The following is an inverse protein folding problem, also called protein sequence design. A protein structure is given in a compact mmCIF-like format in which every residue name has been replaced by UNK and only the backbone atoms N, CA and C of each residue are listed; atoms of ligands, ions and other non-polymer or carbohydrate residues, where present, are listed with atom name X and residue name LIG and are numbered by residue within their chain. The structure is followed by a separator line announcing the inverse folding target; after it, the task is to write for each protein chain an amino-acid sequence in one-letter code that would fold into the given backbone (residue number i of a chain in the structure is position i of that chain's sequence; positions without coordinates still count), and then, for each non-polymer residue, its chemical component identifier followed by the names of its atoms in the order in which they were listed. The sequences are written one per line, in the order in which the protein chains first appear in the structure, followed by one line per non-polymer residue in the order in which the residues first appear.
data_IF_630110523513
#
_entry.id   IF_630110523513
#
_cell.length_a   1.000
_cell.length_b   1.000
_cell.length_c   1.000
_cell.angle_alpha   90.00
_cell.angle_beta   90.00
_cell.angle_gamma   90.00
#
_symmetry.space_group_name_H-M   'P 1'
#
loop_
_entity.id
_entity.type
_entity.pdbx_description
1 polymer ?
#
# COMPACT_ATOMS: atom_id res chain seq x y z
N UNK A 1 2.37 16.74 -19.46
CA UNK A 1 2.83 15.98 -18.26
C UNK A 1 1.79 14.90 -17.90
N UNK A 2 2.27 13.93 -17.01
CA UNK A 2 1.06 13.19 -16.30
C UNK A 2 1.38 13.00 -14.57
N UNK A 3 0.28 12.73 -13.84
CA UNK A 3 0.64 12.36 -12.91
C UNK A 3 1.40 10.79 -12.23
N UNK A 4 1.04 10.29 -13.09
CA UNK A 4 1.81 9.26 -13.20
C UNK A 4 2.35 8.80 -14.48
N UNK A 5 3.19 8.87 -15.14
CA UNK A 5 3.53 8.55 -16.94
C UNK A 5 4.06 6.95 -17.07
N UNK A 6 2.84 6.17 -17.23
CA UNK A 6 3.08 4.63 -17.63
C UNK A 6 3.59 4.25 -18.95
N UNK A 7 3.09 5.03 -19.62
CA UNK A 7 3.69 4.71 -21.38
C UNK A 7 5.21 5.58 -21.45
N UNK A 8 5.52 6.53 -20.61
CA UNK A 8 7.15 6.70 -20.74
C UNK A 8 7.92 5.35 -20.26
N UNK A 9 7.19 4.70 -18.93
CA UNK A 9 7.54 3.48 -18.75
C UNK A 9 7.87 2.51 -19.33
N UNK A 10 6.50 2.49 -20.34
CA UNK A 10 6.38 1.53 -21.32
C UNK A 10 7.56 1.55 -22.39
N UNK A 11 7.66 2.60 -22.89
CA UNK A 11 8.56 2.65 -23.92
C UNK A 11 9.95 2.76 -23.75
N UNK A 12 10.56 3.20 -22.50
CA UNK A 12 11.81 2.67 -21.70
C UNK A 12 11.97 1.15 -21.47
N UNK A 13 10.93 0.39 -21.39
CA UNK A 13 11.29 -1.18 -21.51
C UNK A 13 10.58 -2.11 -22.31
N UNK A 14 10.38 -1.17 -23.86
CA UNK A 14 9.24 -1.87 -24.54
C UNK A 14 9.79 -3.48 -25.23
N UNK A 15 10.96 -3.25 -25.63
CA UNK A 15 11.44 -4.48 -25.88
C UNK A 15 11.06 -5.86 -25.27
N UNK A 16 11.74 -5.49 -23.62
CA UNK A 16 11.48 -6.38 -22.91
C UNK A 16 9.99 -6.78 -22.62
N UNK A 17 9.26 -5.93 -22.49
CA UNK A 17 7.60 -6.08 -22.37
C UNK A 17 7.21 -6.86 -23.33
N UNK A 18 7.32 -6.34 -24.68
CA UNK A 18 6.75 -7.06 -25.60
C UNK A 18 7.07 -8.53 -25.79
N UNK A 19 8.47 -9.12 -25.55
CA UNK A 19 8.83 -9.86 -25.49
C UNK A 19 8.65 -11.09 -24.58
N UNK A 20 8.20 -10.75 -23.70
CA UNK A 20 7.58 -11.59 -22.20
C UNK A 20 6.12 -11.67 -22.08
N UNK A 21 5.41 -10.41 -23.11
CA UNK A 21 3.97 -10.58 -23.26
C UNK A 21 3.53 -11.83 -24.57
N UNK A 22 4.45 -11.67 -25.38
CA UNK A 22 4.27 -12.60 -26.39
C UNK A 22 4.88 -14.08 -26.11
N UNK A 23 5.88 -13.84 -25.20
CA UNK A 23 6.01 -15.44 -24.48
C UNK A 23 5.26 -15.90 -23.87
N UNK A 24 4.43 -15.45 -22.61
CA UNK A 24 3.11 -15.94 -22.30
C UNK A 24 1.97 -16.74 -23.39
N UNK A 25 1.92 -15.60 -24.31
CA UNK A 25 0.72 -16.00 -25.07
C UNK A 25 1.25 -17.13 -25.91
N UNK A 26 2.37 -17.59 -26.29
CA UNK A 26 3.28 -18.61 -27.02
C UNK A 26 3.13 -19.74 -26.26
N UNK A 27 3.08 -19.68 -25.27
CA UNK A 27 3.09 -20.59 -24.03
C UNK A 27 1.67 -21.11 -23.82
N UNK A 28 0.80 -20.47 -23.96
CA UNK A 28 -0.17 -21.17 -23.77
C UNK A 28 -0.96 -21.12 -22.18
N UNK A 29 -0.31 -20.99 -21.00
CA UNK A 29 -0.32 -20.85 -19.48
C UNK A 29 -0.13 -19.46 -18.92
N UNK A 30 -1.93 -19.55 -18.54
CA UNK A 30 -1.85 -17.81 -18.78
C UNK A 30 -2.45 -17.91 -16.56
N UNK A 31 -2.66 -18.99 -16.12
CA UNK A 31 -2.92 -18.76 -14.76
C UNK A 31 -1.54 -19.68 -13.92
N UNK A 32 -1.46 -19.11 -13.11
CA UNK A 32 0.06 -20.05 -11.71
C UNK A 32 1.20 -20.15 -12.31
N UNK A 33 1.78 -21.29 -12.54
CA UNK A 33 2.98 -21.80 -13.30
C UNK A 33 4.21 -20.98 -13.18
N UNK A 34 5.45 -21.76 -13.64
CA UNK A 34 6.88 -21.51 -14.03
C UNK A 34 6.72 -19.85 -13.42
N UNK A 35 6.23 -18.75 -14.46
CA UNK A 35 6.53 -17.53 -14.33
C UNK A 35 5.81 -16.65 -13.03
N UNK A 36 5.24 -17.08 -12.65
CA UNK A 36 4.48 -16.82 -11.26
C UNK A 36 5.32 -17.34 -10.57
N UNK A 37 6.10 -18.59 -9.96
CA UNK A 37 6.91 -19.57 -8.99
C UNK A 37 7.95 -18.36 -9.16
N UNK A 38 8.46 -18.29 -10.33
CA UNK A 38 9.63 -17.01 -10.14
C UNK A 38 10.03 -16.21 -9.84
N UNK A 39 8.24 -15.64 -10.05
CA UNK A 39 8.30 -14.08 -10.08
C UNK A 39 8.06 -13.98 -8.21
N UNK A 40 7.43 -14.85 -7.89
CA UNK A 40 7.41 -14.90 -6.26
C UNK A 40 8.37 -15.08 -5.37
N UNK A 41 9.50 -16.13 -5.60
CA UNK A 41 11.01 -16.25 -5.09
C UNK A 41 11.61 -14.95 -5.40
N UNK A 42 11.53 -14.12 -6.59
CA UNK A 42 12.24 -12.60 -7.00
C UNK A 42 11.85 -11.47 -6.19
N UNK A 43 10.26 -11.61 -5.52
CA UNK A 43 9.52 -10.77 -4.13
C UNK A 43 10.13 -10.94 -3.14
N UNK A 44 10.40 -12.51 -2.98
CA UNK A 44 10.64 -12.63 -1.61
C UNK A 44 12.35 -12.39 -1.30
N UNK A 45 13.26 -12.47 -2.24
CA UNK A 45 14.02 -12.47 -2.18
C UNK A 45 14.41 -10.68 -2.21
N UNK A 46 13.94 -9.69 -3.08
CA UNK A 46 13.58 -8.55 -3.13
C UNK A 46 13.05 -7.74 -1.53
N UNK A 47 12.34 -8.19 -1.07
CA UNK A 47 11.81 -7.84 0.17
C UNK A 47 12.20 -8.43 1.81
N UNK A 48 12.72 -9.56 1.16
CA UNK A 48 13.92 -10.29 2.20
C UNK A 48 13.24 -10.94 3.44
N UNK A 49 12.16 -11.82 2.95
CA UNK A 49 11.80 -12.99 3.44
C UNK A 49 11.34 -14.11 2.74
N UNK A 50 10.77 -15.12 3.88
CA UNK A 50 11.17 -16.88 2.92
C UNK A 50 9.44 -16.90 2.26
N UNK A 51 8.53 -15.89 1.83
CA UNK A 51 7.70 -16.18 1.37
C UNK A 51 7.28 -15.24 1.18
N UNK A 52 6.36 -15.20 -0.71
CA UNK A 52 5.95 -14.41 -1.46
C UNK A 52 4.77 -15.06 -2.12
N UNK A 53 3.49 -14.68 -1.83
CA UNK A 53 2.48 -15.38 -2.05
C UNK A 53 1.33 -14.54 -3.30
N UNK A 54 1.39 -14.47 -4.45
CA UNK A 54 0.86 -13.34 -5.16
C UNK A 54 -0.78 -13.82 -5.29
N UNK A 55 -1.67 -12.56 -5.32
CA UNK A 55 -2.92 -12.60 -5.58
C UNK A 55 -3.23 -11.70 -6.41
N UNK A 56 -5.06 -11.81 -7.00
CA UNK A 56 -5.70 -10.88 -7.52
C UNK A 56 -5.35 -9.66 -7.53
N UNK A 57 -5.33 -9.07 -6.10
CA UNK A 57 -4.95 -7.74 -5.70
C UNK A 57 -4.89 -7.23 -4.67
N UNK A 58 -4.38 -6.26 -3.85
CA UNK A 58 -3.95 -6.11 -2.57
C UNK A 58 -4.92 -6.07 -1.97
N UNK A 59 -6.45 -5.71 -2.36
CA UNK A 59 -7.48 -6.17 -1.29
C UNK A 59 -7.82 -7.53 -0.80
N UNK A 60 -7.39 -8.24 -2.03
CA UNK A 60 -7.87 -9.69 -1.84
C UNK A 60 -6.13 -10.38 -0.48
N UNK A 61 -5.29 -9.48 -0.72
CA UNK A 61 -3.88 -9.84 0.06
C UNK A 61 -4.68 -9.78 1.33
N UNK A 62 -5.02 -8.32 1.86
CA UNK A 62 -5.42 -8.04 3.20
C UNK A 62 -6.62 -8.85 3.72
N UNK A 63 -7.40 -9.18 2.60
CA UNK A 63 -8.59 -10.09 3.54
C UNK A 63 -7.68 -11.62 3.70
N UNK A 64 -6.97 -11.91 2.59
CA UNK A 64 -6.17 -13.69 3.53
C UNK A 64 -5.30 -13.07 4.22
N UNK A 65 -4.85 -12.07 4.61
CA UNK A 65 -3.89 -12.05 5.94
C UNK A 65 -5.05 -11.82 7.18
N UNK A 66 -6.21 -11.55 7.03
CA UNK A 66 -7.26 -11.62 7.74
C UNK A 66 -7.82 -12.88 7.96
N UNK A 67 -8.41 -13.79 6.68
CA UNK A 67 -8.40 -14.90 6.83
C UNK A 67 -7.67 -15.99 7.49
N UNK A 68 -6.09 -15.61 7.62
CA UNK A 68 -5.17 -16.81 7.95
C UNK A 68 -5.24 -16.44 9.16
N UNK A 69 -5.09 -15.04 9.90
CA UNK A 69 -5.15 -14.97 11.00
C UNK A 69 -6.18 -14.94 11.84
N UNK A 70 -7.58 -15.56 11.26
CA UNK A 70 -8.94 -16.15 12.04
C UNK A 70 -10.06 -14.80 12.79
N UNK A 71 -9.34 -14.11 11.77
CA UNK A 71 -9.88 -12.43 12.10
C UNK A 71 -11.58 -12.18 11.73
N UNK A 72 -12.33 -11.99 12.45
CA UNK A 72 -13.84 -12.35 12.09
C UNK A 72 -14.83 -11.41 13.24
N UNK A 73 -16.55 -11.69 13.30
CA UNK A 73 -17.25 -11.23 14.24
C UNK A 73 -16.68 -11.48 15.77
N UNK A 74 -17.14 -9.88 16.12
CA UNK A 74 -16.74 -9.67 17.21
C UNK A 74 -14.90 -9.17 17.70
N UNK A 75 -14.07 -9.41 16.66
CA UNK A 75 -12.98 -8.37 16.73
C UNK A 75 -12.82 -7.32 16.11
N UNK A 76 -11.89 -6.81 16.52
CA UNK A 76 -11.66 -5.14 16.57
C UNK A 76 -10.21 -5.11 15.80
N UNK A 77 -10.11 -4.19 14.50
CA UNK A 77 -9.03 -4.39 13.81
C UNK A 77 -8.66 -2.73 13.68
N UNK A 78 -7.62 -2.27 14.04
CA UNK A 78 -7.14 -1.00 14.14
C UNK A 78 -6.37 -0.08 12.91
N UNK A 79 -7.43 0.61 12.11
CA UNK A 79 -6.73 1.38 10.85
C UNK A 79 -6.81 2.65 10.61
N UNK A 80 -5.85 3.34 10.41
CA UNK A 80 -5.55 4.55 10.03
C UNK A 80 -7.19 5.13 9.44
N UNK A 81 -7.26 6.14 9.28
CA UNK A 81 -8.79 6.95 9.64
C UNK A 81 -8.41 8.06 8.42
N UNK A 82 -7.29 7.92 7.96
CA UNK A 82 -6.92 8.77 6.69
C UNK A 82 -5.80 7.72 5.83
N UNK A 83 -6.45 6.86 4.45
CA UNK A 83 -5.92 6.13 4.09
C UNK A 83 -6.91 5.78 3.15
N UNK A 84 -6.49 4.64 2.09
CA UNK A 84 -7.56 4.08 0.82
C UNK A 84 -8.55 2.91 1.95
N UNK A 85 -9.35 3.68 0.66
CA UNK A 85 -10.79 2.52 1.47
C UNK A 85 -10.54 0.80 1.61
N UNK A 86 -9.87 0.42 1.06
CA UNK A 86 -9.47 -0.97 0.90
C UNK A 86 -8.83 -1.35 1.93
N UNK A 87 -7.90 -0.44 2.94
CA UNK A 87 -7.80 -0.78 4.53
C UNK A 87 -8.63 -1.19 5.22
N UNK A 88 -9.82 -0.77 5.27
CA UNK A 88 -10.94 -0.47 6.45
C UNK A 88 -11.96 -1.37 6.01
N UNK A 89 -12.09 -1.57 4.18
CA UNK A 89 -13.29 -2.29 3.89
C UNK A 89 -13.23 -3.63 3.98
N UNK A 90 -11.86 -4.41 3.90
CA UNK A 90 -11.74 -6.14 4.03
C UNK A 90 -11.38 -6.22 5.87
N UNK A 91 -11.74 -5.51 6.82
CA UNK A 91 -12.32 -5.79 8.30
C UNK A 91 -13.90 -5.85 7.87
N UNK A 92 -14.54 -4.51 7.67
CA UNK A 92 -15.79 -4.90 7.94
C UNK A 92 -16.36 -6.23 6.79
N UNK A 93 -15.77 -6.67 5.79
CA UNK A 93 -16.40 -7.46 5.11
C UNK A 93 -16.01 -8.82 5.13
N UNK A 94 -15.00 -9.00 6.13
CA UNK A 94 -14.78 -10.21 7.14
C UNK A 94 -14.94 -10.51 8.72
N UNK A 95 -16.68 -9.23 8.75
CA UNK A 95 -17.49 -9.21 9.63
C UNK A 95 -16.68 -8.85 11.13
N UNK A 96 -15.55 -8.43 10.84
CA UNK A 96 -14.82 -7.65 11.98
C UNK A 96 -15.27 -6.41 11.99
N UNK A 97 -14.69 -5.35 13.23
CA UNK A 97 -15.43 -3.98 13.32
C UNK A 97 -13.38 -3.20 13.11
N UNK A 98 -13.57 -2.33 11.94
CA UNK A 98 -12.93 -1.60 12.01
C UNK A 98 -12.73 -0.24 12.69
N UNK A 99 -11.94 -0.08 14.03
CA UNK A 99 -11.27 1.21 14.61
C UNK A 99 -10.85 2.06 14.06
N UNK A 100 -11.07 3.49 13.83
CA UNK A 100 -10.42 4.39 13.33
C UNK A 100 -9.28 4.80 13.56
N UNK A 101 -7.99 4.63 13.84
CA UNK A 101 -6.68 5.48 14.55
C UNK A 101 -6.57 6.95 13.81
N UNK A 102 -5.91 7.89 14.52
CA UNK A 102 -5.72 9.58 13.97
C UNK A 102 -4.42 9.33 13.21
N UNK A 103 -3.71 9.53 12.33
CA UNK A 103 -2.30 9.88 11.96
C UNK A 103 -1.65 11.45 12.23
N UNK A 104 -0.06 10.98 11.75
CA UNK A 104 0.71 12.18 12.08
C UNK A 104 1.05 13.05 10.96
N UNK A 105 0.74 14.24 11.31
CA UNK A 105 0.85 15.55 10.24
C UNK A 105 1.91 15.06 9.32
N UNK A 106 3.32 14.74 9.89
CA UNK A 106 4.44 14.89 9.58
C UNK A 106 4.48 14.05 8.11
N UNK A 107 4.06 12.44 8.24
CA UNK A 107 4.03 11.73 7.58
C UNK A 107 3.19 10.88 6.95
N UNK A 108 1.95 11.61 7.41
CA UNK A 108 0.51 10.58 7.47
C UNK A 108 0.47 9.43 7.50
N UNK A 109 0.96 8.41 8.25
CA UNK A 109 0.75 7.17 9.18
C UNK A 109 0.36 7.46 10.21
N UNK A 110 0.41 6.22 10.59
CA UNK A 110 -0.94 5.81 11.89
C UNK A 110 -0.02 6.66 13.14
N UNK A 111 -0.68 7.09 13.96
CA UNK A 111 -0.21 7.93 15.31
C UNK A 111 -0.31 6.60 16.08
N UNK A 112 0.70 6.31 16.83
CA UNK A 112 1.19 5.01 17.91
C UNK A 112 0.48 5.57 19.30
N UNK A 113 0.79 7.03 19.59
CA UNK A 113 0.01 7.09 20.92
C UNK A 113 -1.45 7.05 20.90
N UNK A 114 -2.23 7.48 19.89
CA UNK A 114 -3.86 7.71 19.88
C UNK A 114 -4.03 6.35 19.11
N UNK A 115 -3.50 5.52 18.39
CA UNK A 115 -3.60 3.92 18.58
C UNK A 115 -3.45 3.20 19.75
N UNK A 116 -2.63 3.44 20.90
CA UNK A 116 -2.65 2.82 21.97
C UNK A 116 -3.75 2.92 23.00
N UNK A 117 -4.28 4.21 22.76
CA UNK A 117 -5.33 5.10 23.41
C UNK A 117 -6.77 4.45 23.13
N UNK A 118 -6.82 4.19 21.62
CA UNK A 118 -7.54 3.29 21.39
C UNK A 118 -8.18 2.07 21.31
N UNK A 119 -7.17 0.99 21.53
CA UNK A 119 -7.03 -0.10 22.10
C UNK A 119 -7.36 -0.11 23.55
N UNK A 120 -6.62 1.09 24.60
CA UNK A 120 -7.51 0.77 25.91
C UNK A 120 -8.78 1.33 25.91
N UNK A 121 -9.41 2.01 24.93
CA UNK A 121 -10.64 2.28 24.70
C UNK A 121 -11.14 1.07 24.52
N UNK A 122 -11.44 0.35 23.47
CA UNK A 122 -11.83 -1.13 23.01
C UNK A 122 -11.82 -1.74 23.76
N UNK A 123 -10.68 -1.69 24.86
CA UNK A 123 -10.97 -3.14 25.82
C UNK A 123 -11.73 -2.47 26.75
N UNK A 124 -12.12 -1.78 27.48
CA UNK A 124 -12.33 -1.15 28.91
C UNK A 124 -14.38 -0.79 28.39
N UNK A 125 -14.63 -0.51 27.39
CA UNK A 125 -15.82 0.26 26.71
C UNK A 125 -16.24 -0.37 25.92
N UNK A 126 -15.90 -1.40 25.22
CA UNK A 126 -16.76 -2.23 24.47
C UNK A 126 -16.90 -4.07 24.50
N UNK A 127 -17.79 -4.96 23.59
CA UNK A 127 -17.22 -5.98 23.90
C UNK A 127 -16.19 -6.82 22.77
N UNK A 128 -16.10 -5.97 21.99
CA UNK A 128 -14.96 -6.43 20.94
C UNK A 128 -13.72 -6.62 21.39
N UNK A 129 -13.01 -8.23 21.00
CA UNK A 129 -11.65 -8.10 21.26
C UNK A 129 -10.47 -7.55 20.47
N UNK A 130 -9.81 -6.42 20.97
CA UNK A 130 -8.87 -6.05 20.35
C UNK A 130 -8.31 -7.46 19.37
N UNK A 131 -7.96 -7.48 18.03
CA UNK A 131 -7.04 -8.30 17.32
C UNK A 131 -6.25 -8.03 16.16
N UNK A 132 -5.96 -7.10 15.69
CA UNK A 132 -4.89 -6.93 14.92
C UNK A 132 -4.97 -5.17 14.53
N UNK A 133 -3.50 -4.78 14.31
CA UNK A 133 -3.75 -3.08 13.50
C UNK A 133 -3.27 -3.75 12.02
N UNK A 134 -3.60 -2.95 11.11
CA UNK A 134 -3.44 -3.02 9.66
C UNK A 134 -2.54 -1.27 9.46
N UNK A 135 -1.62 -1.63 9.33
CA UNK A 135 -0.58 -0.22 9.48
C UNK A 135 -0.44 -0.09 7.86
N UNK A 136 -0.61 1.27 7.24
CA UNK A 136 -0.02 1.73 5.91
C UNK A 136 1.08 2.59 5.66
N UNK A 137 1.85 1.93 4.86
CA UNK A 137 2.95 2.57 3.79
C UNK A 137 2.40 3.74 3.47
N UNK A 138 1.00 4.77 3.97
CA UNK A 138 1.08 6.21 2.85
C UNK A 138 1.88 6.87 2.17
N UNK A 139 1.75 6.76 0.95
CA UNK A 139 2.09 8.03 -0.04
C UNK A 139 3.63 7.13 -0.48
N UNK A 140 3.96 6.54 0.16
CA UNK A 140 5.13 5.07 -0.22
C UNK A 140 6.25 5.41 1.15
N UNK A 141 6.09 5.57 2.28
CA UNK A 141 6.76 5.70 3.68
C UNK A 141 6.16 5.02 4.20
N UNK A 142 7.10 3.39 4.46
CA UNK A 142 7.23 2.92 5.55
C UNK A 142 6.49 3.56 6.96
N UNK A 143 5.09 2.99 7.90
CA UNK A 143 4.76 3.62 8.74
C UNK A 143 5.76 3.40 10.21
N UNK A 144 6.06 3.94 11.20
CA UNK A 144 7.18 3.51 12.86
C UNK A 144 6.68 1.97 13.31
N UNK A 145 7.03 0.88 12.26
CA UNK A 145 7.12 -0.41 12.27
C UNK A 145 8.06 -0.99 13.74
N UNK A 146 8.74 -0.18 13.82
CA UNK A 146 9.64 -0.05 15.36
C UNK A 146 9.13 -0.18 16.52
N UNK A 147 7.78 1.34 16.91
CA UNK A 147 7.38 1.15 17.94
C UNK A 147 6.32 0.43 17.65
N UNK A 148 5.14 -0.16 16.35
CA UNK A 148 3.81 -0.88 16.00
C UNK A 148 4.35 -2.48 16.29
N UNK A 149 5.19 -2.76 16.11
CA UNK A 149 5.94 -4.10 16.33
C UNK A 149 5.85 -3.86 17.92
N UNK A 150 6.49 -3.85 18.42
CA UNK A 150 6.88 -3.42 20.02
C UNK A 150 5.65 -3.13 21.02
N UNK A 151 4.62 -2.22 20.25
CA UNK A 151 3.48 -2.56 20.90
C UNK A 151 2.41 -4.10 20.77
N UNK A 152 2.35 -3.98 19.70
CA UNK A 152 1.31 -4.81 19.20
C UNK A 152 1.77 -6.29 20.20
N UNK A 153 3.35 -6.74 19.82
CA UNK A 153 4.11 -7.66 21.08
C UNK A 153 3.46 -7.82 22.00
N UNK A 154 3.88 -6.29 22.78
CA UNK A 154 3.55 -5.98 24.23
C UNK A 154 1.90 -6.55 24.77
N UNK A 155 0.75 -6.45 23.33
CA UNK A 155 -0.64 -6.46 23.57
C UNK A 155 -1.39 -7.76 22.96
N UNK A 156 -0.16 -8.34 22.54
CA UNK A 156 -0.65 -9.57 22.02
C UNK A 156 -1.72 -9.31 20.89
N UNK A 157 -1.62 -8.37 19.72
CA UNK A 157 -2.28 -8.10 18.80
C UNK A 157 -0.68 -8.46 17.22
N UNK A 158 -2.31 -9.19 16.51
CA UNK A 158 -1.27 -9.12 15.18
C UNK A 158 -1.76 -8.15 14.10
N UNK A 159 -0.08 -7.42 13.69
CA UNK A 159 0.36 -6.22 12.90
C UNK A 159 0.65 -7.37 11.36
N UNK A 160 -0.65 -6.47 10.72
CA UNK A 160 -0.31 -6.49 8.94
C UNK A 160 0.10 -4.96 8.69
N UNK A 161 0.95 -4.82 7.74
CA UNK A 161 1.44 -4.11 6.87
C UNK A 161 0.71 -3.92 6.02
N UNK A 162 0.16 -2.72 5.30
CA UNK A 162 -0.47 -2.36 3.74
C UNK A 162 0.43 -1.45 3.22
N UNK A 163 1.51 -2.48 2.36
CA UNK A 163 2.74 -1.65 1.59
C UNK A 163 2.12 -1.56 0.63
N UNK A 164 1.07 -1.68 -0.18
CA UNK A 164 0.44 -1.42 -1.35
C UNK A 164 0.62 0.66 -2.14
N UNK A 165 1.27 1.20 -1.07
CA UNK A 165 2.07 1.95 -1.31
C UNK A 165 3.09 2.13 -0.80
N UNK A 166 3.99 1.36 -0.22
CA UNK A 166 5.31 1.10 0.51
C UNK A 166 6.69 0.40 -0.13
N UNK A 167 6.12 -0.68 -1.09
CA UNK A 167 7.56 -1.40 -2.06
C UNK A 167 8.13 -0.63 -2.34
N UNK A 168 9.07 -1.05 -2.32
CA UNK A 168 10.84 -0.52 -2.29
C UNK A 168 11.41 0.63 -1.29
N UNK A 169 10.41 0.92 -0.63
CA UNK A 169 10.26 1.76 1.36
C UNK A 169 11.22 0.68 1.89
N UNK A 170 12.00 1.50 2.77
CA UNK A 170 12.80 0.85 4.05
C UNK A 170 13.11 1.77 5.19
N UNK A 171 13.06 0.81 6.66
CA UNK A 171 13.53 1.50 7.78
C UNK A 171 14.91 0.76 7.82
N UNK A 172 16.03 1.47 7.80
CA UNK A 172 17.23 1.17 8.27
C UNK A 172 17.77 -0.36 7.72
N UNK A 173 17.57 -0.40 6.00
CA UNK A 173 17.61 -0.68 5.28
C UNK A 173 16.55 -2.30 5.05
N UNK A 174 15.52 -2.88 6.48
CA UNK A 174 14.66 -3.48 6.52
C UNK A 174 13.58 -3.19 5.46
N UNK A 175 13.40 -3.71 3.83
CA UNK A 175 12.33 -3.37 3.35
C UNK A 175 10.86 -3.40 3.65
N UNK A 176 9.99 -2.31 2.78
CA UNK A 176 8.52 -2.19 3.19
C UNK A 176 8.01 -3.82 2.46
N UNK A 177 7.15 -3.88 3.26
CA UNK A 177 6.55 -5.44 3.10
C UNK A 177 6.61 -6.60 3.61
N UNK A 178 8.49 -6.18 4.46
CA UNK A 178 8.66 -7.20 5.36
C UNK A 178 8.30 -7.20 7.24
N UNK A 179 7.58 -6.33 7.41
CA UNK A 179 7.06 -5.56 8.65
C UNK A 179 5.99 -6.76 8.77
N UNK A 180 5.74 -6.65 10.50
CA UNK A 180 4.67 -7.43 11.34
C UNK A 180 4.65 -8.87 10.96
N UNK A 181 3.64 -9.59 11.03
CA UNK A 181 3.22 -10.39 11.12
C UNK A 181 2.87 -11.06 9.67
N UNK A 182 2.77 -10.12 8.56
CA UNK A 182 2.33 -10.35 7.18
C UNK A 182 1.82 -9.30 6.63
N UNK A 183 3.18 -8.70 5.89
CA UNK A 183 3.15 -7.72 4.51
C UNK A 183 2.48 -7.99 3.30
N UNK A 184 2.07 -7.12 2.93
CA UNK A 184 0.87 -6.86 1.46
C UNK A 184 1.14 -5.85 0.23
N UNK A 185 1.21 -5.89 -0.68
CA UNK A 185 1.50 -5.08 -1.80
C UNK A 185 0.44 -5.43 -3.11
N UNK A 186 0.25 -3.96 -3.80
CA UNK A 186 -0.21 -3.92 -4.69
C UNK A 186 -0.04 -3.93 -6.07
N UNK A 187 -0.37 -4.53 -7.04
CA UNK A 187 0.69 -4.05 -8.66
C UNK A 187 -0.28 -3.59 -9.29
N UNK A 188 -1.31 -2.85 -8.65
CA UNK A 188 -2.06 -1.92 -9.80
C UNK A 188 -1.21 -1.15 -10.71
N UNK A 189 -1.60 -0.79 -12.02
CA UNK A 189 -0.66 -0.10 -12.74
C UNK A 189 0.20 1.39 -12.48
N UNK A 190 -0.46 2.07 -11.35
CA UNK A 190 0.08 3.24 -10.85
C UNK A 190 0.91 3.37 -9.57
N UNK A 191 0.94 2.03 -9.16
CA UNK A 191 1.60 1.60 -8.34
C UNK A 191 3.03 1.37 -8.09
N UNK A 192 4.35 1.99 -7.17
CA UNK A 192 5.48 1.83 -7.18
C UNK A 192 6.02 0.96 -8.42
N UNK A 193 5.53 -0.09 -7.83
CA UNK A 193 6.07 -1.41 -8.79
C UNK A 193 4.76 -1.99 -9.20
N UNK A 194 4.35 -1.74 -10.80
CA UNK A 194 3.18 -1.77 -11.37
C UNK A 194 2.80 -2.70 -12.35
N UNK A 195 1.61 -3.57 -12.57
CA UNK A 195 1.60 -4.49 -13.73
C UNK A 195 0.89 -3.71 -14.72
N UNK A 196 0.22 -4.09 -15.78
CA UNK A 196 -0.64 -4.45 -16.61
C UNK A 196 -2.33 -4.27 -16.46
N UNK A 197 -2.62 -4.17 -15.63
CA UNK A 197 -3.96 -5.04 -14.61
C UNK A 197 -3.60 -4.71 -13.18
N UNK A 198 -4.86 -5.62 -12.56
CA UNK A 198 -5.14 -5.81 -10.82
C UNK A 198 -3.71 -7.11 -10.69
N UNK A 199 -2.95 -6.84 -9.42
CA UNK A 199 -2.35 -7.81 -8.50
C UNK A 199 -2.19 -7.29 -7.36
N UNK A 200 -1.91 -8.18 -6.78
CA UNK A 200 -1.10 -8.46 -5.29
C UNK A 200 -0.02 -9.23 -4.89
N UNK A 201 0.35 -9.05 -3.75
CA UNK A 201 1.05 -10.24 -2.97
C UNK A 201 1.15 -10.14 -1.61
N UNK A 202 0.97 -11.08 -0.99
CA UNK A 202 1.27 -11.04 0.64
C UNK A 202 2.94 -11.90 0.89
N UNK A 203 3.44 -11.20 2.16
CA UNK A 203 4.65 -11.81 2.62
C UNK A 203 4.74 -12.10 3.67
N UNK A 204 5.59 -13.43 3.88
CA UNK A 204 5.55 -13.79 5.33
C UNK A 204 6.97 -14.67 5.71
N UNK A 205 7.33 -14.88 6.55
CA UNK A 205 8.09 -15.80 7.21
C UNK A 205 7.55 -17.36 7.81
N UNK A 206 6.41 -16.76 8.33
CA UNK A 206 5.88 -18.02 8.46
C UNK A 206 5.75 -19.36 7.43
N UNK A 207 5.58 -20.37 7.84
CA UNK A 207 5.65 -21.20 6.82
C UNK A 207 4.25 -21.78 6.42
N UNK A 208 3.38 -22.07 7.97
CA UNK A 208 2.44 -22.27 7.50
C UNK A 208 1.47 -21.65 7.01
N UNK A 209 1.60 -20.20 7.56
CA UNK A 209 0.60 -19.01 6.64
C UNK A 209 0.88 -19.12 5.14
N UNK A 210 2.05 -19.12 5.08
CA UNK A 210 2.43 -19.05 3.61
C UNK A 210 1.83 -20.67 2.48
N UNK A 211 1.20 -21.69 2.83
CA UNK A 211 0.87 -22.77 2.54
C UNK A 211 -0.69 -23.03 2.93
N UNK A 212 -1.44 -22.06 3.65
CA UNK A 212 -2.64 -21.56 4.14
C UNK A 212 -3.05 -20.70 3.23
N UNK A 213 -2.03 -19.69 2.62
CA UNK A 213 -2.17 -18.11 1.69
C UNK A 213 -2.61 -18.98 0.10
N UNK A 214 -1.67 -20.01 0.20
CA UNK A 214 -1.44 -20.44 -1.07
C UNK A 214 -2.80 -21.60 -1.44
N UNK A 215 -3.45 -21.95 -0.67
CA UNK A 215 -4.99 -22.71 -0.44
C UNK A 215 -5.68 -21.80 -0.65
N UNK A 216 -6.00 -20.76 0.03
CA UNK A 216 -7.05 -19.70 0.26
C UNK A 216 -6.78 -19.19 -1.26
N UNK A 217 -6.20 -18.66 -1.84
CA UNK A 217 -6.27 -17.82 -3.15
C UNK A 217 -6.50 -18.76 -4.10
N UNK A 218 -6.87 -20.02 -4.17
CA UNK A 218 -7.22 -21.22 -5.46
C UNK A 218 -8.48 -21.86 -4.50
N UNK A 219 -9.25 -21.31 -4.13
CA UNK A 219 -10.82 -21.76 -3.63
C UNK A 219 -10.26 -22.81 -2.26
N UNK A 220 -9.45 -22.58 -1.51
CA UNK A 220 -9.20 -23.08 -0.37
C UNK A 220 -8.74 -24.89 -0.69
N UNK A 221 -7.99 -24.79 -2.10
CA UNK A 221 -7.72 -26.52 -2.54
C UNK A 221 -6.92 -27.53 -1.72
N UNK A 222 -7.23 -28.09 -1.22
CA UNK A 222 -5.74 -29.39 -0.37
C UNK A 222 -5.03 -29.23 -1.60
N UNK A 223 -4.80 -31.03 -1.34
CA UNK A 223 -3.62 -31.54 -2.40
C UNK A 223 -4.23 -31.96 -3.34
N UNK A 224 -5.29 -32.56 -3.88
CA UNK A 224 -5.88 -33.18 -4.74
C UNK A 224 -6.66 -31.76 -5.35
N UNK A 225 -7.03 -32.27 -6.67
CA UNK A 225 -7.24 -31.01 -7.50
C UNK A 225 -8.89 -30.40 -7.31
N UNK A 226 -9.62 -31.26 -7.12
CA UNK A 226 -10.96 -30.86 -7.07
C UNK A 226 -11.63 -31.39 -4.63
N UNK A 227 -10.20 -31.15 -4.12
CA UNK A 227 -10.45 -31.11 -2.91
C UNK A 227 -10.68 -30.08 -2.30
N UNK A 228 -11.37 -29.11 -1.96
CA UNK A 228 -11.72 -27.76 -1.26
C UNK A 228 -11.93 -28.19 -0.15
N UNK A 229 -10.96 -28.17 1.09
CA UNK A 229 -10.73 -28.60 2.49
C UNK A 229 -11.05 -27.28 3.44
N UNK A 230 -11.34 -25.91 2.58
CA UNK A 230 -11.74 -25.08 3.66
C UNK A 230 -12.16 -23.77 2.64
N UNK A 231 -13.24 -22.29 2.55
CA UNK A 231 -13.60 -21.63 1.68
C UNK A 231 -12.13 -20.67 1.79
N UNK A 232 -11.92 -20.61 0.12
CA UNK A 232 -11.23 -19.69 -0.08
C UNK A 232 -11.69 -18.62 -1.33
N UNK A 233 -10.86 -18.07 -2.03
CA UNK A 233 -11.23 -17.26 -2.88
C UNK A 233 -10.55 -17.29 -4.35
N UNK A 234 -11.15 -16.67 -5.27
CA UNK A 234 -10.37 -17.11 -6.75
C UNK A 234 -9.78 -15.97 -6.94
N UNK A 235 -8.38 -15.60 -6.06
CA UNK A 235 -7.32 -14.82 -6.27
C UNK A 235 -6.09 -15.30 -6.58
N UNK A 236 -5.75 -14.96 -7.74
CA UNK A 236 -4.78 -14.99 -8.46
C UNK A 236 -3.90 -14.53 -9.20
N UNK A 237 -2.73 -14.38 -9.25
CA UNK A 237 -2.03 -13.04 -10.32
C UNK A 237 -2.00 -13.94 -11.85
N UNK A 238 -2.45 -13.23 -12.87
CA UNK A 238 -2.74 -13.78 -14.12
C UNK A 238 -0.81 -14.10 -14.54
N UNK A 239 -0.61 -14.82 -15.59
CA UNK A 239 0.58 -14.90 -15.79
C UNK A 239 1.13 -13.59 -16.33
N UNK A 240 0.06 -13.56 -17.21
CA UNK A 240 0.72 -12.03 -18.41
C UNK A 240 0.97 -11.16 -17.39
N UNK A 241 0.54 -10.61 -15.95
CA UNK A 241 0.95 -9.95 -15.30
C UNK A 241 2.33 -10.05 -14.64
N UNK A 242 2.42 -11.51 -14.40
CA UNK A 242 3.85 -11.87 -13.74
C UNK A 242 5.05 -11.50 -14.51
N UNK A 243 4.59 -11.98 -15.90
CA UNK A 243 5.48 -11.65 -16.84
C UNK A 243 6.04 -10.17 -16.91
N UNK A 244 5.07 -9.15 -17.18
CA UNK A 244 5.34 -7.70 -16.74
C UNK A 244 6.05 -7.53 -15.40
N UNK A 245 5.83 -7.76 -14.19
CA UNK A 245 6.36 -7.32 -13.20
C UNK A 245 7.99 -7.94 -12.90
N UNK A 246 8.52 -9.11 -13.87
CA UNK A 246 9.85 -9.87 -13.48
C UNK A 246 10.56 -8.75 -14.55
N UNK A 247 9.56 -8.02 -15.56
CA UNK A 247 10.58 -7.18 -16.25
C UNK A 247 11.27 -6.09 -15.47
N UNK A 248 9.39 -5.02 -14.93
CA UNK A 248 9.88 -3.92 -14.32
C UNK A 248 10.41 -4.03 -12.91
N UNK A 249 10.84 -5.07 -12.45
CA UNK A 249 11.50 -5.65 -11.18
C UNK A 249 12.87 -5.37 -11.32
N UNK A 250 13.30 -5.72 -12.70
CA UNK A 250 14.49 -5.07 -12.75
C UNK A 250 15.21 -4.35 -13.09
N UNK A 251 14.44 -3.37 -13.50
CA UNK A 251 14.34 -1.87 -13.38
C UNK A 251 14.25 -1.27 -12.31
N UNK A 252 13.37 -1.82 -11.50
CA UNK A 252 13.30 -0.60 -10.64
C UNK A 252 13.46 0.16 -9.37
N UNK A 253 15.07 -0.63 -8.95
CA UNK A 253 15.61 0.36 -7.75
C UNK A 253 16.32 1.22 -8.63
N UNK A 254 16.40 1.21 -10.57
CA UNK A 254 17.14 2.42 -10.43
C UNK A 254 15.76 3.75 -10.90
N UNK A 255 14.71 3.24 -11.20
CA UNK A 255 13.52 4.42 -11.12
C UNK A 255 13.05 4.60 -9.43
N UNK A 256 13.55 3.73 -8.47
CA UNK A 256 13.16 4.20 -7.22
C UNK A 256 14.69 5.45 -6.81
N UNK A 257 15.41 5.26 -7.84
CA UNK A 257 16.55 6.39 -7.29
C UNK A 257 16.05 7.43 -7.97
N UNK A 258 15.53 7.48 -9.36
CA UNK A 258 14.98 8.36 -9.81
C UNK A 258 13.97 9.06 -9.15
N UNK A 259 12.95 8.55 -8.58
CA UNK A 259 12.05 9.24 -7.39
C UNK A 259 12.92 9.80 -6.76
N UNK A 260 13.67 9.48 -5.88
CA UNK A 260 14.33 9.61 -4.79
C UNK A 260 14.83 11.17 -4.94
N UNK A 261 15.70 11.33 -5.96
CA UNK A 261 15.76 12.43 -7.31
C UNK A 261 15.06 13.50 -7.29
N UNK A 262 14.45 12.90 -7.49
CA UNK A 262 12.94 14.29 -7.57
C UNK A 262 12.26 14.36 -6.57
N UNK A 263 12.65 13.71 -5.75
CA UNK A 263 11.55 14.38 -4.51
C UNK A 263 12.59 15.07 -3.94
N UNK A 264 14.43 14.73 -4.23
CA UNK A 264 15.06 16.10 -3.56
C UNK A 264 14.84 17.30 -3.77
N UNK A 265 14.58 17.39 -4.90
CA UNK A 265 14.17 18.84 -6.22
C UNK A 265 13.17 19.11 -5.59
N UNK A 266 11.99 18.01 -5.96
CA UNK A 266 10.56 19.53 -4.92
C UNK A 266 11.11 19.88 -3.73
N UNK A 267 11.58 19.39 -2.72
CA UNK A 267 11.88 19.30 -1.56
C UNK A 267 12.57 20.44 -1.54
N UNK A 268 13.94 21.31 -2.41
CA UNK A 268 14.78 22.01 -2.44
C UNK A 268 13.87 22.86 -3.08
N UNK A 269 12.94 23.50 -3.66
CA UNK A 269 12.20 24.11 -5.10
C UNK A 269 11.13 24.70 -3.93
N UNK A 270 10.35 23.69 -3.64
CA UNK A 270 9.16 23.99 -2.80
C UNK A 270 9.62 24.57 -1.11
N UNK A 271 10.58 24.53 -0.77
CA UNK A 271 11.13 24.76 0.61
C UNK A 271 10.87 26.32 0.87
N UNK A 272 9.54 26.41 1.81
CA UNK A 272 8.44 27.95 2.61
C UNK A 272 8.30 28.56 0.96
N UNK A 273 7.46 27.52 0.66
CA UNK A 273 6.07 28.01 -0.07
C UNK A 273 4.93 26.86 -0.06
N UNK A 274 5.29 25.97 0.79
CA UNK A 274 4.34 25.00 1.04
C UNK A 274 5.04 23.81 2.04
N UNK A 275 4.16 23.21 3.23
CA UNK A 275 4.46 21.90 4.07
C UNK A 275 4.70 21.10 3.43
N UNK A 276 6.18 20.41 3.12
CA UNK A 276 6.51 19.13 2.63
C UNK A 276 6.67 17.77 3.56
N UNK A 277 6.54 16.67 2.52
CA UNK A 277 6.07 15.35 3.57
C UNK A 277 7.71 14.93 4.35
N UNK A 278 7.82 15.10 5.17
CA UNK A 278 9.08 14.70 6.27
C UNK A 278 9.25 13.28 6.22
N UNK A 279 10.37 13.33 5.99
CA UNK A 279 11.39 11.75 6.16
C UNK A 279 12.11 11.45 6.61
N UNK A 280 12.13 10.70 8.16
CA UNK A 280 13.33 10.10 8.90
C UNK A 280 14.47 9.73 8.18
N UNK A 281 15.96 10.53 8.39
CA UNK A 281 16.77 9.57 8.36
C UNK A 281 17.16 8.20 7.60
N UNK A 282 16.50 7.40 8.72
CA UNK A 282 16.49 6.14 8.62
C UNK A 282 15.80 5.68 7.67
N UNK A 283 14.81 6.21 7.45
CA UNK A 283 13.53 5.80 5.99
C UNK A 283 13.83 6.27 4.64
N UNK A 284 13.41 5.04 3.68
CA UNK A 284 13.81 5.58 2.31
C UNK A 284 12.05 5.43 2.35
N UNK A 285 11.24 6.32 1.59
CA UNK A 285 9.97 6.57 1.05
C UNK A 285 10.55 5.92 -0.68
N UNK A 286 9.13 5.24 -1.09
CA UNK A 286 8.96 4.89 -2.61
C UNK A 286 8.70 6.14 -3.31
N UNK A 287 7.82 6.97 -2.41
CA UNK A 287 7.23 8.23 -3.32
C UNK A 287 6.07 7.95 -4.27
N UNK A 288 5.17 6.44 -3.86
CA UNK A 288 4.30 6.57 -4.91
C UNK A 288 3.31 7.43 -5.30
N UNK A 289 3.09 8.64 -4.06
CA UNK A 289 2.60 10.00 -4.51
C UNK A 289 3.61 10.93 -3.47
N UNK A 290 3.73 12.16 -4.05
CA UNK A 290 4.54 13.49 -3.68
C UNK A 290 3.93 14.21 -3.27
N UNK A 291 2.85 14.57 -1.74
CA UNK A 291 2.03 15.27 -1.11
C UNK A 291 2.65 16.22 -0.28
N UNK A 292 2.12 17.29 -0.57
CA UNK A 292 2.76 18.57 -0.20
C UNK A 292 0.90 18.84 0.88
N UNK A 293 1.13 20.26 1.98
CA UNK A 293 -0.19 19.90 2.15
C UNK A 293 0.12 21.93 2.25
N UNK A 294 -1.28 21.95 2.18
CA UNK A 294 -1.11 23.74 2.52
C UNK A 294 -2.74 24.42 2.22
N UNK A 295 -2.90 25.51 2.95
CA UNK A 295 -4.31 26.11 3.27
C UNK A 295 -5.27 26.48 2.48
N UNK A 296 -4.60 26.33 1.22
CA UNK A 296 -5.26 27.25 0.01
C UNK A 296 -5.12 26.05 -1.35
N UNK A 297 -5.06 24.88 -0.69
CA UNK A 297 -5.22 23.46 -1.60
C UNK A 297 -5.97 23.88 -2.77
N UNK A 298 -7.18 24.50 -2.41
CA UNK A 298 -8.23 23.94 -3.70
C UNK A 298 -7.67 25.25 -5.04
N UNK A 299 -7.47 26.37 -4.42
CA UNK A 299 -6.66 27.31 -4.76
C UNK A 299 -5.75 27.01 -5.80
N UNK A 300 -4.48 26.71 -5.13
CA UNK A 300 -3.74 25.61 -5.50
C UNK A 300 -3.55 24.48 -6.97
N UNK A 301 -4.74 24.06 -6.54
CA UNK A 301 -4.99 22.55 -7.69
C UNK A 301 -5.76 23.43 -8.42
N UNK A 302 -6.45 24.45 -8.82
CA UNK A 302 -6.73 25.36 -9.83
C UNK A 302 -5.84 25.67 -10.47
N UNK A 303 -5.05 26.57 -10.28
CA UNK A 303 -3.67 27.11 -10.44
C UNK A 303 -2.94 26.10 -11.49
N UNK A 304 -2.45 24.98 -11.09
CA UNK A 304 -1.81 23.69 -11.53
C UNK A 304 -2.65 23.28 -12.65
N UNK A 305 -3.87 23.24 -12.59
CA UNK A 305 -4.83 22.47 -13.62
C UNK A 305 -4.75 23.75 -15.17
N UNK A 306 -4.79 25.34 -14.45
CA UNK A 306 -4.78 26.15 -15.26
C UNK A 306 -3.28 26.32 -16.61
N UNK A 307 -2.30 25.76 -15.86
CA UNK A 307 -0.90 25.69 -16.27
C UNK A 307 -0.95 24.21 -16.86
N UNK A 308 -1.77 23.08 -16.87
CA UNK A 308 -1.74 22.29 -17.42
C UNK A 308 -1.10 20.87 -16.66
N UNK A 309 -0.94 21.09 -15.39
CA UNK A 309 -0.19 20.59 -14.32
C UNK A 309 -1.35 19.39 -14.00
N UNK A 310 -1.12 18.08 -13.67
CA UNK A 310 -2.27 17.59 -13.01
C UNK A 310 -1.73 17.34 -12.13
N UNK A 311 -2.89 17.48 -11.23
CA UNK A 311 -2.26 16.74 -9.29
C UNK A 311 -3.86 16.44 -9.10
N UNK A 312 -4.09 15.72 -7.48
CA UNK A 312 -4.84 14.91 -7.36
C UNK A 312 -4.81 15.17 -5.32
N UNK A 313 -6.00 14.99 -4.64
CA UNK A 313 -6.38 14.94 -3.43
C UNK A 313 -6.38 13.23 -3.02
N UNK A 314 -5.46 12.70 -2.51
CA UNK A 314 -5.51 11.72 -1.95
C UNK A 314 -5.10 11.92 -0.45
N UNK A 315 -6.39 11.96 0.92
CA UNK A 315 -7.99 11.41 -0.01
C UNK A 315 -8.90 12.67 0.76
N UNK A 316 -10.20 13.07 -0.09
CA UNK A 316 -10.88 14.16 0.18
C UNK A 316 -11.80 13.75 1.37
N UNK A 317 -11.77 12.48 1.98
CA UNK A 317 -12.51 12.07 2.85
C UNK A 317 -11.71 10.84 4.16
N UNK A 318 -12.01 11.21 5.42
CA UNK A 318 -11.53 10.13 6.11
C UNK A 318 -12.73 8.87 5.90
N UNK A 319 -11.71 7.75 6.76
CA UNK A 319 -12.61 6.75 6.86
C UNK A 319 -14.20 6.61 7.58
N UNK A 320 -13.59 7.82 8.64
CA UNK A 320 -14.96 7.56 9.60
C UNK A 320 -15.73 8.41 8.70
N UNK A 321 -15.82 9.36 7.85
CA UNK A 321 -16.83 10.09 6.70
C UNK A 321 -17.16 9.46 5.79
N UNK A 322 -16.90 8.19 5.51
CA UNK A 322 -17.21 7.23 4.78
C UNK A 322 -18.61 6.61 5.34
N UNK A 323 -19.65 6.51 4.08
CA UNK A 323 -21.10 6.23 4.40
C UNK A 323 -21.51 4.64 4.44
N UNK A 324 -20.49 4.29 3.87
CA UNK A 324 -19.97 2.54 4.28
C UNK A 324 -19.53 2.53 6.02
N UNK A 325 -19.51 3.09 6.61
CA UNK A 325 -18.96 2.48 8.04
C UNK A 325 -19.89 3.29 8.96
N UNK A 326 -21.38 4.29 8.51
CA UNK A 326 -22.10 4.72 9.11
C UNK A 326 -22.60 3.83 10.40
N UNK A 327 -23.11 3.14 10.34
CA UNK A 327 -23.56 1.94 10.97
C UNK A 327 -22.62 1.42 12.27
N UNK A 328 -21.46 1.64 12.12
CA UNK A 328 -20.07 1.63 13.45
C UNK A 328 -19.92 3.49 14.11
N UNK A 329 -20.57 4.45 13.41
CA UNK A 329 -19.81 5.78 14.02
C UNK A 329 -19.84 6.17 15.32
N UNK A 330 -20.77 4.88 16.38
CA UNK A 330 -21.14 5.14 17.69
C UNK A 330 -19.40 4.52 18.28
N UNK A 331 -18.91 3.74 17.75
CA UNK A 331 -17.80 3.15 18.39
C UNK A 331 -16.49 4.20 17.97
N UNK A 332 -16.27 5.16 17.06
CA UNK A 332 -15.44 5.57 16.88
C UNK A 332 -15.39 6.80 17.66
N UNK A 333 -13.76 7.06 17.88
CA UNK A 333 -13.01 8.00 18.51
C UNK A 333 -12.65 9.47 17.67
N UNK A 334 -12.69 10.32 18.02
CA UNK A 334 -12.24 11.84 17.04
C UNK A 334 -10.84 11.12 16.17
N UNK A 335 -10.72 11.92 15.32
CA UNK A 335 -9.27 11.81 14.54
C UNK A 335 -9.09 13.16 13.57
N UNK A 336 -8.63 14.10 14.31
CA UNK A 336 -8.84 15.67 14.02
C UNK A 336 -7.68 16.02 13.19
N UNK A 337 -6.39 15.20 13.19
CA UNK A 337 -5.28 14.79 12.14
C UNK A 337 -5.75 14.68 11.22
N UNK A 338 -6.62 13.73 10.98
CA UNK A 338 -6.74 12.66 9.86
C UNK A 338 -8.06 13.20 8.83
N UNK A 339 -9.05 14.45 9.90
CA UNK A 339 -9.61 15.15 9.03
C UNK A 339 -9.40 16.57 8.70
N UNK A 340 -8.18 17.19 9.04
CA UNK A 340 -7.80 18.56 8.45
C UNK A 340 -6.74 18.09 7.22
N UNK A 341 -6.34 17.05 7.13
CA UNK A 341 -5.60 16.28 6.25
C UNK A 341 -6.07 16.31 4.66
N UNK A 342 -7.66 15.80 5.03
CA UNK A 342 -8.80 15.82 4.15
C UNK A 342 -8.35 17.34 3.34
N UNK A 343 -8.41 18.02 4.12
CA UNK A 343 -8.82 19.93 3.84
C UNK A 343 -7.31 20.43 2.96
N UNK A 344 -6.40 20.05 3.47
CA UNK A 344 -4.81 20.05 3.17
C UNK A 344 -3.95 19.81 1.97
N UNK A 345 -3.84 18.44 1.99
CA UNK A 345 -3.39 17.80 1.08
C UNK A 345 -3.48 17.80 -0.08
N UNK A 346 -2.78 17.81 -1.03
CA UNK A 346 -2.09 17.53 -2.64
C UNK A 346 -1.23 16.82 -3.36
N UNK A 347 -1.17 15.85 -4.06
CA UNK A 347 0.10 15.23 -4.63
C UNK A 347 -0.04 15.49 -6.19
N UNK A 348 1.13 16.20 -6.15
CA UNK A 348 1.87 16.11 -7.21
C UNK A 348 2.33 15.59 -8.50
N UNK A 349 2.75 15.50 -9.78
CA UNK A 349 3.23 14.78 -10.52
C UNK A 349 4.80 13.74 -10.16
N UNK A 350 4.35 12.52 -9.55
CA UNK A 350 5.45 12.03 -9.05
C UNK A 350 6.00 10.69 -10.14
N UNK A 351 6.93 10.36 -10.95
CA UNK A 351 7.25 9.34 -11.83
C UNK A 351 8.41 9.46 -12.09
N UNK A 352 9.57 8.07 -12.28
CA UNK A 352 11.21 8.44 -12.94
C UNK A 352 11.51 8.73 -14.09
N UNK A 353 10.04 9.33 -14.71
CA UNK A 353 10.35 9.44 -16.33
C UNK A 353 10.09 11.54 -15.67
N UNK A 354 10.07 11.93 -15.20
CA UNK A 354 9.67 13.55 -14.99
C UNK A 354 11.34 13.84 -15.98
N UNK A 355 10.82 15.08 -16.44
CA UNK A 355 12.36 16.10 -16.77
C UNK A 355 12.41 17.28 -15.73
N UNK A 356 14.11 17.57 -15.90
CA UNK A 356 14.32 18.70 -14.81
C UNK A 356 13.10 19.89 -14.83
N UNK A 357 12.90 20.33 -16.78
CA UNK A 357 12.20 21.29 -16.86
C UNK A 357 10.21 20.87 -16.27
N UNK A 358 9.88 19.66 -16.40
CA UNK A 358 8.85 19.27 -15.63
C UNK A 358 8.72 19.58 -14.41
N UNK A 359 9.55 19.23 -13.65
CA UNK A 359 10.06 19.57 -12.15
C UNK A 359 9.95 20.81 -11.91
N UNK A 360 10.36 22.01 -12.62
CA UNK A 360 10.94 23.38 -11.99
C UNK A 360 9.36 23.88 -13.14
N UNK A 361 8.45 23.97 -13.41
CA UNK A 361 7.44 23.93 -13.95
C UNK A 361 6.50 24.32 -13.27
N UNK A 362 6.47 22.72 -12.41
CA UNK A 362 5.22 22.68 -11.22
C UNK A 362 5.65 23.03 -9.72
N UNK A 363 7.13 23.66 -9.79
CA UNK A 363 7.67 24.22 -8.69
C UNK A 363 7.24 25.70 -8.76
N UNK A 364 7.58 26.23 -10.09
CA UNK A 364 7.16 27.79 -10.08
C UNK A 364 5.78 28.18 -10.55
N UNK A 365 5.02 27.08 -10.42
CA UNK A 365 3.69 27.27 -10.66
C UNK A 365 3.13 27.19 -8.94
N UNK A 366 3.66 26.92 -8.07
CA UNK A 366 3.48 26.79 -6.68
C UNK A 366 3.91 27.82 -6.11
#
# INVERSE_FOLDING_TARGET
MQLRDLHRQYEAMKAEIDAALLGVAASGSFILGDVVAGLERQLADYVGVKHCVTCASCTDALRMALMVLGIGPGDAVFVPDFTFFASAEVVASQGATPIFVDVCEDDFNIDVDDLSEKIAHVKNHTDLRPAAVIAVDLFGQPADFTDLELLCKGLNLHLIEDGAQGFGGSIGGRKACSFGDIGTTSFFPAKPLGCYGDGGALFTDNDDWAALLRSLRAHGRGTEKYDNIRIGLNSRLDTIQAAVLQVKLKHFDDELKAVQHIARKYNDLLRGKVTLPVVPPAVTSSYAQYTIQTDSRDALQARLKAAGIPSAVYYPRTMSQQAAFASIASLQQPCPVAERLTQTVLSLPMHPYLTEQEIELVAETI
#
